data_IF_715673854639
#
_entry.id   IF_715673854639
#
_cell.length_a   1.000
_cell.length_b   1.000
_cell.length_c   1.000
_cell.angle_alpha   90.00
_cell.angle_beta   90.00
_cell.angle_gamma   90.00
#
_symmetry.space_group_name_H-M   'P 1'
#
loop_
_entity.id
_entity.type
_entity.pdbx_description
1 polymer ?
#
# COMPACT_ATOMS: atom_id res chain seq x y z
N UNK A 1 16.64 4.01 3.03
CA UNK A 1 15.30 4.93 3.22
C UNK A 1 14.62 4.64 4.13
N UNK A 2 14.27 3.15 4.46
CA UNK A 2 13.47 2.65 5.57
C UNK A 2 14.15 3.33 7.06
N UNK A 3 15.42 3.15 6.90
CA UNK A 3 16.51 2.93 7.98
C UNK A 3 16.07 4.56 8.98
N UNK A 4 16.37 5.55 7.88
CA UNK A 4 16.17 7.05 8.13
C UNK A 4 14.99 7.47 9.00
N UNK A 5 13.60 7.06 8.72
CA UNK A 5 12.64 7.54 9.16
C UNK A 5 12.00 6.61 10.30
N UNK A 6 12.71 5.23 10.66
CA UNK A 6 13.06 4.99 12.14
C UNK A 6 13.39 5.44 13.02
N UNK A 7 14.24 5.96 12.68
CA UNK A 7 15.19 6.77 13.63
C UNK A 7 15.07 7.83 13.89
N UNK A 8 13.98 8.54 13.05
CA UNK A 8 13.50 9.93 13.40
C UNK A 8 12.10 10.14 13.98
N UNK A 9 11.42 8.65 13.70
CA UNK A 9 9.93 8.89 14.50
C UNK A 9 10.04 7.64 15.27
N UNK A 10 11.08 7.19 15.84
CA UNK A 10 10.63 5.99 16.97
C UNK A 10 9.87 4.50 16.92
N UNK A 11 9.91 4.21 15.43
CA UNK A 11 9.20 3.33 14.50
C UNK A 11 9.87 2.11 14.18
N UNK A 12 9.74 1.25 14.92
CA UNK A 12 9.69 -0.07 14.40
C UNK A 12 9.39 -0.53 13.58
N UNK A 13 10.06 -1.67 12.44
CA UNK A 13 9.15 -1.96 11.34
C UNK A 13 9.60 -3.21 11.46
N UNK A 14 7.84 -4.03 11.27
CA UNK A 14 8.34 -5.46 11.65
C UNK A 14 8.42 -6.08 10.25
N UNK A 15 8.58 -7.39 10.49
CA UNK A 15 8.81 -7.90 8.46
C UNK A 15 8.31 -9.55 8.38
N UNK A 16 7.33 -9.69 7.80
CA UNK A 16 6.98 -10.97 8.01
C UNK A 16 5.96 -11.66 8.99
N UNK A 17 5.22 -10.26 9.23
CA UNK A 17 4.12 -9.86 9.89
C UNK A 17 2.68 -9.61 9.56
N UNK A 18 1.67 -10.39 8.22
CA UNK A 18 0.59 -9.98 8.18
C UNK A 18 0.26 -10.15 8.67
N UNK A 19 -0.86 -8.32 9.03
CA UNK A 19 -2.12 -8.48 9.62
C UNK A 19 -3.12 -9.37 8.82
N UNK A 20 -3.93 -9.86 9.89
CA UNK A 20 -4.77 -10.36 9.54
C UNK A 20 -6.27 -10.04 9.83
N UNK A 21 -6.32 -9.40 11.44
CA UNK A 21 -7.68 -8.64 11.36
C UNK A 21 -7.10 -6.92 12.31
N UNK A 22 -8.55 -6.41 12.18
CA UNK A 22 -8.06 -5.30 12.88
C UNK A 22 -9.57 -5.13 13.27
N UNK A 23 -9.65 -4.82 15.28
CA UNK A 23 -10.85 -4.51 16.20
C UNK A 23 -10.62 -3.46 16.88
N UNK A 24 -12.08 -3.12 17.02
CA UNK A 24 -12.04 -2.05 18.11
C UNK A 24 -12.54 -2.78 19.45
N UNK A 25 -11.76 -2.04 20.55
CA UNK A 25 -12.21 -2.53 21.56
C UNK A 25 -12.70 -1.00 21.82
N UNK A 26 -14.30 -1.46 22.10
CA UNK A 26 -15.16 -0.32 22.18
C UNK A 26 -15.32 0.24 23.95
N UNK A 27 -15.01 -0.53 24.69
CA UNK A 27 -14.75 -0.16 26.30
C UNK A 27 -13.25 0.71 26.92
N UNK A 28 -12.71 0.58 26.17
CA UNK A 28 -11.33 1.22 26.12
C UNK A 28 -10.84 1.91 25.33
N UNK A 29 -11.88 1.82 23.71
CA UNK A 29 -11.64 3.33 22.77
C UNK A 29 -10.33 2.57 22.34
N UNK A 30 -9.40 1.41 22.33
CA UNK A 30 -8.31 1.20 21.40
C UNK A 30 -8.82 0.23 19.84
N UNK A 31 -7.88 0.23 19.31
CA UNK A 31 -8.14 -0.62 18.37
C UNK A 31 -6.70 -1.79 18.43
N UNK A 32 -6.86 -2.88 18.13
CA UNK A 32 -6.03 -4.00 18.12
C UNK A 32 -5.91 -4.42 16.78
N UNK A 33 -4.82 -5.34 16.65
CA UNK A 33 -4.36 -5.82 14.79
C UNK A 33 -4.28 -7.64 15.76
N UNK A 34 -4.55 -8.53 14.39
CA UNK A 34 -4.01 -9.28 14.74
C UNK A 34 -3.40 -9.86 13.81
N UNK A 35 -1.84 -10.27 14.27
CA UNK A 35 -0.72 -11.28 12.99
C UNK A 35 -1.15 -12.53 13.57
N UNK A 36 -0.55 -13.01 12.23
CA UNK A 36 -0.82 -14.52 11.82
C UNK A 36 -1.72 -15.24 12.76
N UNK A 37 -3.48 -14.75 13.15
CA UNK A 37 -4.57 -15.02 13.56
C UNK A 37 -4.23 -14.93 15.02
N UNK A 38 -3.21 -14.39 15.53
CA UNK A 38 -3.17 -14.20 17.24
C UNK A 38 -3.30 -12.87 16.99
N UNK A 39 -3.90 -12.02 18.08
CA UNK A 39 -3.94 -10.94 18.34
C UNK A 39 -2.63 -10.39 19.09
N UNK A 40 -2.53 -9.12 18.80
CA UNK A 40 -1.16 -8.52 19.41
C UNK A 40 -1.94 -7.91 20.61
N UNK A 41 -0.95 -8.12 21.52
CA UNK A 41 -1.10 -7.77 23.06
C UNK A 41 -1.19 -6.21 23.36
N UNK A 42 -0.37 -5.05 21.92
CA UNK A 42 -0.22 -4.17 22.12
C UNK A 42 -1.36 -3.46 21.79
N UNK A 43 -2.32 -2.36 22.40
CA UNK A 43 -3.40 -1.81 21.86
C UNK A 43 -2.54 -0.20 21.36
N UNK A 44 -3.75 0.20 20.23
CA UNK A 44 -3.20 1.23 19.56
C UNK A 44 -4.42 2.08 19.81
N UNK A 45 -4.04 3.75 19.74
CA UNK A 45 -5.37 4.29 19.28
C UNK A 45 -5.54 4.60 17.94
N UNK A 46 -4.67 4.21 16.82
CA UNK A 46 -5.28 4.13 15.48
C UNK A 46 -4.69 3.43 14.92
N UNK A 47 -5.13 2.61 13.90
CA UNK A 47 -4.57 2.08 12.81
C UNK A 47 -4.57 2.88 10.81
N UNK A 48 -3.78 2.77 10.21
CA UNK A 48 -3.85 3.27 9.31
C UNK A 48 -3.22 2.19 8.01
N UNK A 49 -4.09 1.73 7.67
CA UNK A 49 -4.02 0.67 6.63
C UNK A 49 -3.48 1.56 5.51
N UNK A 50 -2.60 1.14 4.66
CA UNK A 50 -1.96 0.98 3.06
C UNK A 50 -2.22 0.01 2.45
N UNK A 51 -3.34 -0.84 3.14
CA UNK A 51 -3.04 -2.43 1.90
C UNK A 51 -3.79 -2.48 0.96
N UNK A 52 -4.04 -2.77 -0.33
CA UNK A 52 -4.48 -2.88 -0.90
C UNK A 52 -5.79 -3.40 -1.10
N UNK A 53 -6.72 -3.00 -1.55
CA UNK A 53 -8.64 -3.63 -1.69
C UNK A 53 -8.78 -4.61 -1.75
N UNK A 54 -7.95 -5.90 -2.46
CA UNK A 54 -8.06 -7.32 -2.11
C UNK A 54 -7.47 -7.78 -1.24
N UNK A 55 -6.59 -6.91 -0.62
CA UNK A 55 -6.06 -7.75 0.59
C UNK A 55 -6.82 -7.18 1.62
N UNK A 56 -7.20 -6.19 1.77
CA UNK A 56 -8.47 -5.28 2.98
C UNK A 56 -9.04 -6.20 3.15
N UNK A 57 -10.22 -6.60 1.92
CA UNK A 57 -11.43 -7.23 1.77
C UNK A 57 -11.43 -8.60 2.58
N UNK A 58 -10.00 -9.34 2.49
CA UNK A 58 -9.53 -10.55 3.53
C UNK A 58 -9.40 -10.29 4.78
N UNK A 59 -9.27 -8.96 5.31
CA UNK A 59 -9.14 -8.95 6.58
C UNK A 59 -10.50 -8.91 7.13
N UNK A 60 -10.33 -10.00 8.59
CA UNK A 60 -11.12 -9.40 9.66
C UNK A 60 -11.27 -7.87 10.23
N UNK A 61 -12.08 -7.50 9.81
CA UNK A 61 -12.41 -5.73 10.13
C UNK A 61 -13.70 -5.68 11.36
N UNK A 62 -14.02 -6.27 12.42
CA UNK A 62 -15.39 -6.98 12.69
C UNK A 62 -14.81 -5.54 14.33
N UNK A 63 -16.15 -4.32 14.08
CA UNK A 63 -16.50 -3.53 14.98
C UNK A 63 -15.59 -2.42 14.42
N UNK A 64 -15.07 -2.50 13.23
CA UNK A 64 -14.32 -1.11 12.75
C UNK A 64 -15.56 0.03 12.28
N UNK A 65 -15.69 0.82 12.23
CA UNK A 65 -16.55 1.74 11.61
C UNK A 65 -16.96 1.85 10.66
N UNK A 66 -16.44 1.06 9.68
CA UNK A 66 -16.21 0.65 8.22
C UNK A 66 -17.94 -0.24 7.84
N UNK A 67 -18.00 -1.29 9.36
CA UNK A 67 -18.99 -1.73 9.14
C UNK A 67 -19.92 -0.82 8.99
N UNK A 68 -20.84 0.20 9.98
CA UNK A 68 -22.04 1.21 9.75
C UNK A 68 -21.54 1.87 8.55
N UNK A 69 -20.52 2.20 7.94
CA UNK A 69 -20.69 2.93 6.43
C UNK A 69 -20.83 2.33 5.34
N UNK A 70 -22.18 1.56 5.16
CA UNK A 70 -22.50 0.76 3.81
C UNK A 70 -21.03 1.18 2.65
N UNK A 71 -21.10 2.58 2.30
CA UNK A 71 -20.75 3.01 1.01
C UNK A 71 -19.02 2.49 0.75
N UNK A 72 -18.60 2.46 2.30
CA UNK A 72 -17.26 2.09 2.33
C UNK A 72 -17.19 1.05 2.09
N UNK A 73 -17.98 -0.29 2.78
CA UNK A 73 -17.81 -1.57 2.86
C UNK A 73 -17.71 -1.74 1.31
N UNK A 74 -19.10 -1.26 0.50
CA UNK A 74 -19.33 -1.73 -0.52
C UNK A 74 -18.12 -0.53 -1.64
N UNK A 75 -17.59 -0.09 -1.51
CA UNK A 75 -15.96 0.26 -2.10
C UNK A 75 -15.16 -0.63 -1.70
N UNK A 76 -15.00 -1.38 -0.86
CA UNK A 76 -13.89 -2.10 -0.33
C UNK A 76 -14.10 -3.40 -1.29
N UNK A 77 -15.24 -3.51 -1.78
CA UNK A 77 -15.41 -5.05 -2.36
C UNK A 77 -15.67 -4.99 -3.51
N UNK A 78 -15.96 -3.75 -4.22
CA UNK A 78 -16.86 -3.70 -5.94
C UNK A 78 -15.90 -3.00 -6.76
N UNK A 79 -14.84 -1.77 -5.72
CA UNK A 79 -13.67 -1.46 -6.42
C UNK A 79 -12.84 -2.62 -6.94
N UNK A 80 -12.26 -2.65 -8.30
CA UNK A 80 -11.48 -3.41 -8.99
C UNK A 80 -10.63 -2.84 -9.24
N UNK A 81 -9.04 -3.19 -9.08
CA UNK A 81 -7.77 -2.13 -9.65
C UNK A 81 -8.24 -2.79 -11.40
N UNK A 82 -8.03 -1.89 -11.91
CA UNK A 82 -7.26 -2.04 -13.56
C UNK A 82 -5.92 -2.64 -13.65
N UNK A 83 -5.71 -3.20 -14.57
CA UNK A 83 -4.47 -3.77 -15.40
C UNK A 83 -3.44 -3.07 -15.61
N UNK A 84 -2.47 -2.83 -14.33
CA UNK A 84 -1.69 -1.99 -14.80
C UNK A 84 -0.07 -2.57 -14.46
N UNK A 85 1.08 -2.36 -15.18
CA UNK A 85 2.49 -2.79 -15.35
C UNK A 85 3.03 -1.58 -15.14
N UNK A 86 4.29 -2.10 -14.11
CA UNK A 86 5.30 -1.04 -14.63
C UNK A 86 6.61 -2.03 -14.89
N UNK A 87 7.58 -1.97 -16.12
CA UNK A 87 8.82 -2.51 -16.36
C UNK A 87 9.94 -1.67 -16.44
N UNK A 88 10.73 -1.52 -15.34
CA UNK A 88 11.86 -0.85 -15.19
C UNK A 88 13.00 -1.83 -16.02
N UNK A 89 13.57 -0.46 -17.01
CA UNK A 89 14.68 -1.13 -17.70
C UNK A 89 15.84 -0.28 -16.93
N UNK A 90 16.94 -0.98 -16.89
CA UNK A 90 18.54 -0.58 -16.57
C UNK A 90 19.00 -0.80 -17.45
N UNK A 91 20.04 0.48 -17.73
CA UNK A 91 21.39 0.89 -19.18
C UNK A 91 22.49 0.72 -18.28
N UNK A 92 23.42 0.47 -18.53
CA UNK A 92 24.85 0.74 -18.43
C UNK A 92 25.25 2.52 -18.29
N UNK A 93 24.60 2.71 -19.67
CA UNK A 93 24.70 4.63 -20.07
C UNK A 93 23.84 4.67 -20.45
N UNK A 94 23.19 6.28 -20.12
CA UNK A 94 22.30 6.65 -20.28
C UNK A 94 22.24 7.39 -22.01
N UNK A 95 22.38 6.18 -23.07
CA UNK A 95 22.50 6.60 -24.64
C UNK A 95 21.93 7.28 -25.03
N UNK A 96 20.45 7.95 -24.34
CA UNK A 96 19.53 8.72 -25.20
C UNK A 96 19.98 10.06 -24.94
N UNK A 97 20.81 10.23 -23.60
CA UNK A 97 21.33 11.72 -23.25
C UNK A 97 22.58 11.71 -24.17
N UNK A 98 23.41 10.69 -24.46
CA UNK A 98 24.94 11.22 -24.70
C UNK A 98 25.33 10.80 -26.52
N UNK A 99 24.23 9.90 -26.92
CA UNK A 99 24.20 9.12 -28.20
C UNK A 99 23.38 9.71 -29.47
N UNK A 100 22.24 10.34 -28.91
CA UNK A 100 21.82 10.99 -29.88
C UNK A 100 21.82 12.01 -29.95
N UNK A 101 21.08 12.56 -31.54
CA UNK A 101 21.47 14.04 -31.83
C UNK A 101 20.54 14.97 -31.79
N UNK A 102 20.01 14.53 -30.89
CA UNK A 102 19.48 15.52 -30.21
C UNK A 102 19.05 14.92 -28.28
N UNK A 103 19.30 15.11 -27.60
CA UNK A 103 19.41 14.53 -25.99
C UNK A 103 18.22 14.82 -25.80
N UNK A 104 17.60 13.40 -24.81
CA UNK A 104 16.67 13.48 -24.09
C UNK A 104 16.84 13.53 -22.96
N UNK A 105 16.62 14.62 -22.03
CA UNK A 105 16.43 15.06 -20.69
C UNK A 105 15.13 14.52 -20.01
N UNK A 106 15.07 13.53 -19.70
CA UNK A 106 13.56 13.17 -19.03
C UNK A 106 12.74 12.97 -19.93
N UNK A 107 11.19 13.21 -19.47
CA UNK A 107 10.17 12.55 -20.17
C UNK A 107 9.19 11.81 -20.27
N UNK A 108 8.49 11.81 -20.55
CA UNK A 108 7.51 10.86 -20.66
C UNK A 108 6.80 10.78 -22.19
N UNK A 109 6.41 9.61 -22.46
CA UNK A 109 6.09 9.22 -23.89
C UNK A 109 4.95 8.55 -24.14
N UNK A 110 3.63 9.21 -24.61
CA UNK A 110 2.28 8.39 -24.38
C UNK A 110 1.97 7.28 -25.95
N UNK A 111 1.75 6.52 -25.79
CA UNK A 111 1.66 5.87 -27.58
C UNK A 111 0.07 5.05 -27.42
N UNK A 112 -0.86 4.89 -28.35
CA UNK A 112 -2.14 3.94 -28.59
C UNK A 112 -1.36 2.52 -28.35
N UNK A 113 -0.37 2.16 -28.92
CA UNK A 113 0.03 0.80 -29.05
C UNK A 113 -0.43 -0.04 -26.95
N UNK A 114 -0.48 -0.85 -27.38
CA UNK A 114 -0.15 -1.61 -25.88
C UNK A 114 0.19 -1.77 -24.41
N UNK A 115 1.70 -0.62 -25.17
CA UNK A 115 2.59 -0.54 -23.73
C UNK A 115 1.97 1.59 -24.50
N UNK A 116 0.92 1.82 -23.15
CA UNK A 116 0.76 3.26 -23.36
C UNK A 116 1.43 4.30 -23.13
N UNK A 117 2.20 3.96 -22.25
CA UNK A 117 3.01 5.12 -21.54
C UNK A 117 4.21 4.69 -21.10
N UNK A 118 5.52 5.41 -21.74
CA UNK A 118 7.43 4.71 -21.08
C UNK A 118 7.71 6.14 -20.80
#
# INVERSE_FOLDING_TARGET
MFKSLSENAQASAQFQSPVTAISVDTENNYMRISINGTQSPQPYSAVISTVPLPRLSLMDLDGVDINSNYAQWSAIRELQYGPAIKIGLKFDCPWWETELPQPIHGGQSYTDLPLRTM
#
